data_IF_902974163985
#
_entry.id   IF_902974163985
#
_cell.length_a   1.000
_cell.length_b   1.000
_cell.length_c   1.000
_cell.angle_alpha   90.00
_cell.angle_beta   90.00
_cell.angle_gamma   90.00
#
_symmetry.space_group_name_H-M   'P 1'
#
loop_
_entity.id
_entity.type
_entity.pdbx_description
1 polymer ?
#
# COMPACT_ATOMS: atom_id res chain seq x y z
N UNK A 1 -5.68 -2.43 25.17
CA UNK A 1 -6.23 -3.26 23.78
C UNK A 1 -5.47 -3.05 22.62
N UNK A 2 -5.06 -3.96 22.19
CA UNK A 2 -4.59 -4.09 20.54
C UNK A 2 -5.54 -3.65 19.65
N UNK A 3 -5.93 -2.01 19.28
CA UNK A 3 -7.17 -2.07 18.04
C UNK A 3 -7.29 -3.07 17.43
N UNK A 4 -6.24 -4.42 16.60
CA UNK A 4 -7.05 -5.07 15.55
C UNK A 4 -6.26 -5.92 16.00
N UNK A 5 -6.88 -7.23 16.66
CA UNK A 5 -6.53 -8.68 17.34
C UNK A 5 -6.14 -9.48 15.93
N UNK A 6 -7.22 -9.38 15.01
CA UNK A 6 -7.06 -10.18 13.94
C UNK A 6 -5.88 -9.97 12.42
N UNK A 7 -5.46 -8.75 12.93
CA UNK A 7 -4.37 -8.45 11.69
C UNK A 7 -3.32 -9.34 11.55
N UNK A 8 -2.87 -10.05 12.33
CA UNK A 8 -1.90 -11.19 12.62
C UNK A 8 -2.75 -12.33 12.74
N UNK A 9 -3.55 -12.44 12.73
CA UNK A 9 -4.51 -13.74 12.21
C UNK A 9 -3.76 -14.48 10.96
N UNK A 10 -3.87 -15.63 10.82
CA UNK A 10 -3.51 -16.52 9.05
C UNK A 10 -5.35 -16.16 8.41
N UNK A 11 -4.95 -15.81 7.09
CA UNK A 11 -5.51 -15.86 6.44
C UNK A 11 -5.62 -17.26 5.35
N UNK A 12 -7.05 -18.47 5.10
CA UNK A 12 -6.42 -19.04 4.19
C UNK A 12 -7.56 -18.95 3.40
N UNK A 13 -6.74 -19.57 1.61
CA UNK A 13 -7.66 -18.85 1.03
C UNK A 13 -8.14 -19.89 -0.36
N UNK A 14 -7.75 -21.32 0.44
CA UNK A 14 -8.29 -22.43 -0.30
C UNK A 14 -7.44 -23.12 -0.78
N UNK A 15 -6.39 -22.06 -1.39
CA UNK A 15 -5.23 -22.50 -1.96
C UNK A 15 -3.45 -22.58 -1.48
N UNK A 16 -3.43 -21.25 -0.67
CA UNK A 16 -2.30 -20.88 0.06
C UNK A 16 -2.71 -20.70 1.22
N UNK A 17 -2.02 -20.64 2.25
CA UNK A 17 -2.00 -19.91 3.85
C UNK A 17 -0.89 -18.68 3.91
N UNK A 18 -2.14 -17.61 3.97
CA UNK A 18 -1.34 -16.25 4.52
C UNK A 18 -1.17 -16.21 5.57
N UNK A 19 0.40 -15.97 6.48
CA UNK A 19 0.87 -15.84 7.84
C UNK A 19 -0.01 -14.37 8.55
N UNK A 20 -0.57 -13.42 8.20
CA UNK A 20 -1.41 -12.52 8.05
C UNK A 20 -2.15 -11.92 7.31
N UNK A 21 -3.17 -10.98 7.67
CA UNK A 21 -4.05 -10.65 7.23
C UNK A 21 -3.34 -9.09 6.13
N UNK A 22 -2.37 -9.04 5.99
CA UNK A 22 -1.76 -7.68 5.30
C UNK A 22 -1.08 -8.04 3.74
N UNK A 23 -2.26 -7.07 3.07
CA UNK A 23 -1.66 -7.52 1.72
C UNK A 23 -1.05 -6.32 1.14
N UNK A 24 -0.52 -6.30 0.49
CA UNK A 24 0.34 -5.45 -0.20
C UNK A 24 -1.13 -4.79 -1.65
N UNK A 25 -1.30 -3.92 -1.40
CA UNK A 25 -1.84 -3.05 -2.42
C UNK A 25 -1.52 -3.57 -3.85
N UNK A 26 -2.21 -3.44 -4.94
CA UNK A 26 -1.91 -3.43 -6.63
C UNK A 26 -1.54 -2.28 -6.62
N UNK A 27 0.12 -2.12 -6.82
CA UNK A 27 0.65 -0.86 -7.94
C UNK A 27 0.94 -1.32 -9.28
N UNK A 28 -0.10 -1.29 -9.69
CA UNK A 28 -0.25 -0.56 -11.16
C UNK A 28 0.72 0.79 -11.37
N UNK A 29 2.40 0.41 -11.51
CA UNK A 29 3.11 1.30 -11.66
C UNK A 29 2.60 0.89 -13.25
N UNK A 30 1.90 2.52 -14.24
CA UNK A 30 1.90 2.38 -15.20
C UNK A 30 2.94 2.41 -16.25
N UNK A 31 3.95 1.39 -16.24
CA UNK A 31 5.13 1.33 -16.62
C UNK A 31 4.72 -0.02 -17.46
N UNK A 32 3.94 -0.05 -18.37
CA UNK A 32 3.44 -0.90 -19.71
C UNK A 32 3.71 -0.02 -20.99
N UNK A 33 5.08 0.70 -20.88
CA UNK A 33 5.34 0.95 -22.11
C UNK A 33 4.22 2.48 -23.03
N UNK A 34 4.44 3.22 -22.54
CA UNK A 34 4.18 4.77 -23.50
C UNK A 34 4.92 6.15 -22.51
N UNK A 35 5.35 7.00 -23.64
CA UNK A 35 6.16 7.92 -23.40
C UNK A 35 5.72 9.17 -22.91
N UNK A 36 4.69 8.84 -22.36
CA UNK A 36 3.35 10.16 -21.52
C UNK A 36 3.79 9.82 -20.15
N UNK A 37 4.78 9.17 -19.48
CA UNK A 37 4.93 8.73 -18.85
C UNK A 37 5.79 10.55 -17.77
N UNK A 38 5.97 11.15 -18.90
CA UNK A 38 6.49 12.59 -18.11
C UNK A 38 5.89 13.82 -17.95
N UNK A 39 4.36 13.60 -18.43
CA UNK A 39 3.59 15.28 -18.36
C UNK A 39 2.44 15.02 -17.10
N UNK A 40 2.13 13.85 -16.43
CA UNK A 40 0.72 13.22 -15.45
C UNK A 40 0.59 12.90 -14.30
N UNK A 41 1.73 11.70 -14.39
CA UNK A 41 2.07 11.33 -13.10
C UNK A 41 3.00 11.40 -11.68
N UNK A 42 1.84 12.50 -11.28
CA UNK A 42 2.41 12.67 -9.58
C UNK A 42 3.28 11.25 -8.72
N UNK A 43 4.03 11.22 -8.35
CA UNK A 43 4.50 9.67 -7.17
C UNK A 43 3.86 10.47 -6.08
N UNK A 44 3.44 9.69 -5.20
CA UNK A 44 2.98 10.00 -3.72
C UNK A 44 4.28 10.71 -3.28
N UNK A 45 4.29 11.64 -3.32
CA UNK A 45 5.00 12.51 -2.50
C UNK A 45 4.23 12.28 -1.14
N UNK A 46 5.33 12.02 0.16
CA UNK A 46 4.73 12.22 1.57
C UNK A 46 4.68 13.56 1.76
N UNK A 47 3.65 14.44 1.36
CA UNK A 47 3.65 15.69 1.68
C UNK A 47 2.78 15.54 2.66
N UNK A 48 3.39 15.56 3.97
CA UNK A 48 3.36 16.03 5.58
C UNK A 48 3.94 16.00 6.85
N UNK A 49 4.90 17.11 6.07
CA UNK A 49 5.61 17.66 7.39
C UNK A 49 4.55 18.16 8.24
N UNK A 50 4.13 17.30 9.29
CA UNK A 50 3.21 17.51 10.41
C UNK A 50 4.15 18.19 11.56
N UNK A 51 4.45 19.56 11.40
CA UNK A 51 5.69 20.48 12.26
C UNK A 51 4.48 21.71 12.62
N UNK A 52 3.32 21.51 12.83
CA UNK A 52 2.36 22.10 13.77
C UNK A 52 3.21 22.33 15.15
N UNK A 53 4.13 23.28 15.30
CA UNK A 53 4.46 23.30 16.55
C UNK A 53 5.02 24.85 16.63
N UNK A 54 4.52 26.05 16.21
CA UNK A 54 3.64 27.04 17.66
C UNK A 54 2.14 26.96 17.99
#
# INVERSE_FOLDING_TARGET
MSHYPSLFAPLDLGFTQLKNRVLMGSMHTGWRNTPTARSGWRPFTPSARVTGLR
#
